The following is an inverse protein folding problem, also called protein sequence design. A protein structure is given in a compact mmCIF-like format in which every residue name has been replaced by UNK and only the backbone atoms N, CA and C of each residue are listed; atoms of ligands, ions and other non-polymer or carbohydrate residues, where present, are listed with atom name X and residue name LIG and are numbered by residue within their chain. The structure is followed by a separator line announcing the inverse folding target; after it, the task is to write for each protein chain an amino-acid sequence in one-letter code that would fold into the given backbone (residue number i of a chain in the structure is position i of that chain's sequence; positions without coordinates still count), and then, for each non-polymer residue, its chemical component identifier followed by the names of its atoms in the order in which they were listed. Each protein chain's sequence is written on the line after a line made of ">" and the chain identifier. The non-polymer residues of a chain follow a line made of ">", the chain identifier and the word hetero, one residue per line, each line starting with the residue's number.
data_IF_494029854225
#
_entry.id   IF_494029854225
#
_cell.length_a   1.000
_cell.length_b   1.000
_cell.length_c   1.000
_cell.angle_alpha   90.00
_cell.angle_beta   90.00
_cell.angle_gamma   90.00
#
_symmetry.space_group_name_H-M   'P 1'
#
loop_
_entity.id
_entity.type
_entity.pdbx_description
1 polymer ?
#
# COMPACT_ATOMS: atom_id res chain seq x y z
N UNK A 1 -22.71 0.40 6.87
CA UNK A 1 -22.25 1.74 6.56
C UNK A 1 -21.90 2.69 7.29
N UNK A 2 -20.60 2.67 7.05
CA UNK A 2 -19.81 3.63 7.86
C UNK A 2 -19.78 5.09 7.67
N UNK A 3 -20.24 6.05 8.95
CA UNK A 3 -20.61 7.03 9.00
C UNK A 3 -19.06 8.06 9.31
N UNK A 4 -18.89 8.20 7.62
CA UNK A 4 -17.93 9.39 7.93
C UNK A 4 -18.46 10.80 8.01
N UNK A 5 -18.56 11.18 9.16
CA UNK A 5 -18.91 12.15 10.03
C UNK A 5 -18.28 13.43 9.41
N UNK A 6 -18.40 14.39 8.80
CA UNK A 6 -18.19 15.52 8.39
C UNK A 6 -16.70 16.55 9.02
N UNK A 7 -15.94 15.36 9.26
CA UNK A 7 -14.35 16.19 10.01
C UNK A 7 -13.91 16.56 9.20
N UNK A 8 -13.39 17.85 9.06
CA UNK A 8 -12.19 18.31 7.39
C UNK A 8 -11.21 18.91 9.02
N UNK A 9 -10.15 17.76 8.03
CA UNK A 9 -8.77 18.03 8.87
C UNK A 9 -7.87 19.33 8.00
N UNK A 10 -8.03 20.07 9.08
CA UNK A 10 -6.86 21.88 7.98
C UNK A 10 -5.91 21.10 8.03
N UNK A 11 -5.34 20.06 7.00
CA UNK A 11 -3.94 19.90 6.65
C UNK A 11 -2.91 21.36 6.03
N UNK A 12 -2.04 21.51 6.88
CA UNK A 12 -0.63 22.40 6.18
C UNK A 12 0.04 21.78 5.25
N UNK A 13 0.13 22.29 3.87
CA UNK A 13 0.93 21.34 2.91
C UNK A 13 1.54 22.57 2.21
N UNK A 14 2.36 22.03 2.03
CA UNK A 14 3.14 22.99 0.82
C UNK A 14 2.13 22.42 -0.81
N UNK A 15 2.46 24.24 -1.39
CA UNK A 15 1.74 24.12 -2.73
C UNK A 15 2.07 23.33 -3.64
N UNK A 16 3.08 22.38 -4.05
CA UNK A 16 3.49 21.73 -5.17
C UNK A 16 2.65 20.26 -4.90
N UNK A 17 2.83 19.76 -3.35
CA UNK A 17 2.21 18.78 -2.71
C UNK A 17 0.10 19.17 -3.03
N UNK A 18 -0.27 20.07 -2.98
CA UNK A 18 -1.89 19.94 -3.06
C UNK A 18 -2.17 20.01 -4.16
N UNK A 19 -0.89 20.75 -5.16
CA UNK A 19 -1.82 20.72 -7.01
C UNK A 19 -1.11 18.92 -7.04
N UNK A 20 -0.55 18.31 -6.97
CA UNK A 20 0.04 16.70 -7.03
C UNK A 20 -1.38 16.01 -6.73
N UNK A 21 -1.82 16.47 -5.98
CA UNK A 21 -2.91 15.66 -4.98
C UNK A 21 -4.24 15.71 -5.97
N UNK A 22 -4.64 17.00 -6.35
CA UNK A 22 -5.40 18.14 -7.15
C UNK A 22 -5.66 17.08 -8.48
N UNK A 23 -4.17 17.33 -9.39
CA UNK A 23 -4.14 16.58 -10.17
C UNK A 23 -4.93 15.07 -9.89
N UNK A 24 -3.78 13.75 -9.32
CA UNK A 24 -4.49 12.46 -9.21
C UNK A 24 -5.32 12.58 -8.40
N UNK A 25 -6.35 13.36 -8.11
CA UNK A 25 -7.61 12.98 -7.74
C UNK A 25 -8.46 13.59 -8.63
N UNK A 26 -7.79 14.41 -9.48
CA UNK A 26 -8.85 14.37 -11.49
C UNK A 26 -9.15 13.24 -11.92
N UNK A 27 -7.67 12.77 -11.79
CA UNK A 27 -7.70 11.56 -12.95
C UNK A 27 -8.47 10.26 -12.65
N UNK A 28 -8.18 10.22 -10.46
CA UNK A 28 -9.10 8.85 -10.31
C UNK A 28 -10.62 9.42 -10.25
N UNK A 29 -11.16 10.44 -10.48
CA UNK A 29 -12.80 11.07 -10.14
C UNK A 29 -13.28 10.99 -9.19
N UNK A 30 -12.44 11.24 -7.96
CA UNK A 30 -12.23 11.75 -6.48
C UNK A 30 -12.60 12.59 -6.19
N UNK A 31 -12.97 13.16 -4.91
CA UNK A 31 -12.68 14.86 -4.06
C UNK A 31 -10.84 14.52 -3.71
N UNK A 32 -10.48 15.71 -3.46
CA UNK A 32 -9.25 15.99 -3.03
C UNK A 32 -9.33 14.86 -1.86
N UNK A 33 -10.01 15.31 -1.00
CA UNK A 33 -10.22 14.56 0.20
C UNK A 33 -10.05 12.96 0.32
N UNK A 34 -10.82 12.26 -0.29
CA UNK A 34 -11.51 11.30 -0.73
C UNK A 34 -10.08 10.60 -0.71
N UNK A 35 -9.03 10.71 -1.50
CA UNK A 35 -8.04 10.67 -2.30
C UNK A 35 -6.70 10.67 -1.22
N UNK A 36 -6.76 11.61 -0.14
CA UNK A 36 -5.85 11.83 1.05
C UNK A 36 -6.15 10.43 1.82
N UNK A 37 -7.69 10.14 2.04
CA UNK A 37 -8.30 9.41 2.70
C UNK A 37 -8.14 8.04 2.20
N UNK A 38 -7.44 7.59 0.76
CA UNK A 38 -7.27 6.33 0.65
C UNK A 38 -5.88 6.33 0.23
N UNK A 39 -5.23 7.56 -0.27
CA UNK A 39 -3.68 7.35 0.46
C UNK A 39 -3.28 6.69 1.85
N UNK A 40 -4.37 7.70 2.58
CA UNK A 40 -3.59 6.93 4.22
C UNK A 40 -3.58 5.58 4.56
N UNK A 41 -5.35 5.20 4.14
CA UNK A 41 -5.87 4.19 4.17
C UNK A 41 -4.73 2.88 3.70
N UNK A 42 -4.24 3.22 2.23
CA UNK A 42 -3.32 2.46 1.42
C UNK A 42 -2.29 2.15 2.07
N UNK A 43 -1.36 3.44 2.83
CA UNK A 43 -0.50 3.65 3.58
C UNK A 43 -0.78 2.09 4.69
N UNK A 44 -1.83 2.32 5.61
CA UNK A 44 -1.91 1.54 6.84
C UNK A 44 -1.82 0.06 6.30
N UNK A 45 -2.66 -0.56 5.10
CA UNK A 45 -2.76 -1.94 4.73
C UNK A 45 -1.74 -2.12 3.39
N UNK A 46 -0.89 -1.42 3.53
CA UNK A 46 0.53 -1.66 2.69
C UNK A 46 1.84 -2.23 3.91
N UNK A 47 1.61 -1.88 5.48
CA UNK A 47 2.07 -2.34 6.34
C UNK A 47 1.97 -3.82 6.23
N UNK A 48 1.46 -4.58 5.52
CA UNK A 48 1.88 -5.90 5.48
C UNK A 48 3.30 -6.32 5.09
N UNK A 49 3.80 -5.80 5.89
CA UNK A 49 5.46 -5.71 6.09
C UNK A 49 5.71 -7.31 5.21
N UNK A 50 6.29 -7.97 4.94
CA UNK A 50 7.07 -9.47 4.95
C UNK A 50 6.67 -10.09 6.25
N UNK A 51 7.12 -9.54 7.06
CA UNK A 51 6.85 -9.95 8.38
C UNK A 51 5.76 -10.78 9.06
N UNK A 52 4.45 -9.83 8.52
CA UNK A 52 2.98 -10.54 9.01
C UNK A 52 2.60 -11.27 7.55
N UNK A 53 3.30 -11.94 6.90
CA UNK A 53 3.00 -12.64 6.17
C UNK A 53 3.44 -14.28 6.35
N UNK A 54 2.05 -15.06 6.11
CA UNK A 54 2.86 -16.34 6.63
C UNK A 54 3.47 -17.27 5.57
N UNK A 55 4.64 -17.61 5.82
CA UNK A 55 6.08 -18.17 5.13
C UNK A 55 5.07 -19.10 3.88
N UNK A 56 4.14 -19.60 4.02
CA UNK A 56 3.23 -20.16 2.93
C UNK A 56 2.69 -19.00 1.97
N UNK A 57 1.96 -18.06 2.12
CA UNK A 57 1.61 -17.22 1.49
C UNK A 57 2.78 -16.52 0.70
N UNK A 58 3.66 -16.31 1.35
CA UNK A 58 4.76 -15.99 0.08
C UNK A 58 6.05 -16.80 -0.51
N UNK A 59 5.71 -18.43 -0.19
CA UNK A 59 6.00 -19.36 -1.40
C UNK A 59 4.91 -19.27 -2.19
N UNK A 60 3.72 -19.50 -2.33
CA UNK A 60 2.96 -19.58 -3.26
C UNK A 60 2.87 -18.45 -4.23
N UNK A 61 2.89 -16.91 -3.73
CA UNK A 61 3.30 -15.64 -4.58
C UNK A 61 4.82 -16.22 -5.65
N UNK A 62 5.65 -16.50 -4.48
CA UNK A 62 7.14 -16.44 -5.25
C UNK A 62 7.22 -17.61 -6.38
N UNK A 63 5.78 -18.84 -6.22
CA UNK A 63 5.75 -19.67 -7.36
C UNK A 63 4.71 -18.94 -8.25
N UNK A 64 4.02 -18.22 -8.51
CA UNK A 64 3.24 -17.88 -9.51
C UNK A 64 3.62 -17.21 -9.80
N UNK A 65 5.20 -15.87 -9.72
CA UNK A 65 5.82 -15.30 -10.54
C UNK A 65 6.72 -15.52 -11.19
N UNK A 66 7.04 -16.68 -10.69
CA UNK A 66 8.46 -17.40 -11.21
C UNK A 66 7.87 -18.39 -12.38
N UNK A 67 8.96 -18.68 -13.10
CA UNK A 67 8.76 -19.14 -14.13
C UNK A 67 8.78 -20.79 -14.13
N UNK A 68 8.25 -21.26 -14.70
CA UNK A 68 7.77 -22.65 -14.45
C UNK A 68 9.64 -23.68 -14.47
N UNK A 69 10.45 -23.18 -14.87
CA UNK A 69 11.85 -23.65 -15.60
C UNK A 69 12.91 -23.40 -14.06
N UNK A 70 12.10 -22.54 -13.18
CA UNK A 70 13.12 -22.35 -12.12
C UNK A 70 13.46 -23.25 -10.79
N UNK A 71 14.17 -23.49 -10.15
CA UNK A 71 14.29 -23.90 -9.40
C UNK A 71 15.03 -23.27 -8.12
N UNK A 72 14.61 -23.04 -6.49
CA UNK A 72 15.80 -22.33 -5.53
C UNK A 72 15.88 -23.13 -4.53
N UNK A 73 16.77 -22.97 -3.84
CA UNK A 73 17.55 -23.60 -2.43
C UNK A 73 17.10 -22.30 -1.56
N UNK A 74 16.26 -22.88 -0.51
CA UNK A 74 16.23 -21.78 0.43
C UNK A 74 17.15 -22.42 1.46
N UNK A 75 18.35 -21.64 1.63
CA UNK A 75 19.04 -22.15 2.44
C UNK A 75 18.98 -20.83 4.04
N UNK A 76 18.32 -21.26 4.97
CA UNK A 76 19.11 -20.54 6.30
C UNK A 76 19.93 -20.52 6.84
N UNK A 77 20.64 -18.98 7.05
CA UNK A 77 22.26 -18.76 7.93
C UNK A 77 21.60 -19.01 8.89
N UNK A 78 21.86 -19.72 9.86
CA UNK A 78 21.92 -19.89 11.66
C UNK A 78 23.42 -19.11 11.52
N UNK A 79 22.68 -17.38 11.62
CA UNK A 79 23.89 -16.88 12.27
C UNK A 79 24.20 -17.29 13.92
N UNK A 80 25.42 -17.88 14.71
CA UNK A 80 25.49 -17.93 15.50
C UNK A 80 26.76 -17.08 16.25
#
# INVERSE_FOLDING_TARGET
>A
MGKNLGIEYKMRMPAELKEKLAESAKELNRSMNADIVARLNQTFEQSTAVSDASTEELINELASRLSPDCRFIIEKSNET
#
